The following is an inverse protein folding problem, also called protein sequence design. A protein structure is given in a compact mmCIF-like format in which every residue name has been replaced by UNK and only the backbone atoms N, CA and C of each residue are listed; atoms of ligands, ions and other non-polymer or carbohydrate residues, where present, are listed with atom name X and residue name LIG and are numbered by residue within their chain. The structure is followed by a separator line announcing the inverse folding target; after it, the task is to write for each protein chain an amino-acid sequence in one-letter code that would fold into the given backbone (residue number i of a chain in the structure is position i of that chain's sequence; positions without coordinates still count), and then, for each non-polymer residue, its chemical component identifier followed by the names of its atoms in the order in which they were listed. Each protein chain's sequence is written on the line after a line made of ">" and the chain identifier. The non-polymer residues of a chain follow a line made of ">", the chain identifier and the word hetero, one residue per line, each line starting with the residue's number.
data_IF_332175864800
#
_entry.id   IF_332175864800
#
_cell.length_a   1.000
_cell.length_b   1.000
_cell.length_c   1.000
_cell.angle_alpha   90.00
_cell.angle_beta   90.00
_cell.angle_gamma   90.00
#
_symmetry.space_group_name_H-M   'P 1'
#
loop_
_entity.id
_entity.type
_entity.pdbx_description
1 polymer ?
#
# COMPACT_ATOMS: atom_id res chain seq x y z
N UNK A 1 -9.72 -14.30 -13.60
CA UNK A 1 -9.84 -15.30 -13.52
C UNK A 1 -11.59 -15.70 -12.93
N UNK A 2 -11.80 -15.47 -11.61
CA UNK A 2 -13.42 -16.13 -11.30
C UNK A 2 -14.57 -15.69 -12.28
N UNK A 3 -14.33 -14.56 -12.47
CA UNK A 3 -15.13 -13.82 -13.46
C UNK A 3 -15.18 -14.66 -14.58
N UNK A 4 -14.62 -14.91 -15.57
CA UNK A 4 -14.60 -15.77 -17.06
C UNK A 4 -14.58 -17.38 -16.24
N UNK A 5 -14.48 -17.86 -15.52
CA UNK A 5 -15.09 -19.27 -14.88
C UNK A 5 -16.55 -18.83 -14.68
N UNK A 6 -17.09 -17.80 -13.92
CA UNK A 6 -18.47 -17.77 -13.98
C UNK A 6 -19.43 -17.81 -15.20
N UNK A 7 -18.62 -17.67 -16.10
CA UNK A 7 -19.31 -17.12 -18.15
C UNK A 7 -19.63 -15.38 -17.85
N UNK A 8 -18.96 -14.49 -17.11
CA UNK A 8 -19.03 -13.20 -17.58
C UNK A 8 -18.29 -12.54 -18.13
N UNK A 9 -18.62 -11.73 -19.41
CA UNK A 9 -17.53 -10.52 -19.29
C UNK A 9 -16.92 -9.76 -18.73
N UNK A 10 -15.56 -9.27 -19.32
CA UNK A 10 -15.28 -8.33 -18.09
C UNK A 10 -14.62 -6.88 -19.33
N UNK A 11 -15.15 -5.80 -18.53
CA UNK A 11 -14.42 -4.45 -18.93
C UNK A 11 -13.25 -3.85 -18.10
N UNK A 12 -11.70 -3.93 -18.68
CA UNK A 12 -10.92 -3.84 -17.82
C UNK A 12 -10.08 -2.83 -17.89
N UNK A 13 -10.21 -1.46 -17.01
CA UNK A 13 -9.85 -0.03 -17.20
C UNK A 13 -8.50 -0.42 -16.15
N UNK A 14 -7.47 -0.20 -16.86
CA UNK A 14 -6.33 -0.37 -15.49
C UNK A 14 -5.79 1.53 -15.51
N UNK A 15 -4.96 1.59 -14.42
CA UNK A 15 -4.69 2.73 -13.83
C UNK A 15 -3.41 3.37 -15.39
N UNK A 16 -3.80 4.49 -15.15
CA UNK A 16 -3.14 5.56 -16.50
C UNK A 16 -1.69 5.32 -16.33
N UNK A 17 -1.37 5.18 -15.98
CA UNK A 17 0.25 4.99 -15.70
C UNK A 17 0.86 4.02 -15.84
N UNK A 18 0.00 2.75 -15.87
CA UNK A 18 0.85 1.80 -16.10
C UNK A 18 -0.15 1.02 -17.38
N UNK A 19 -1.08 1.59 -17.90
CA UNK A 19 -1.41 0.93 -18.83
C UNK A 19 -1.42 -0.01 -19.92
N UNK A 20 -0.38 0.98 -20.70
CA UNK A 20 0.84 0.03 -21.57
C UNK A 20 1.27 -1.20 -20.83
N UNK A 21 1.29 -1.62 -20.01
CA UNK A 21 1.58 -3.02 -19.49
C UNK A 21 0.46 -3.91 -19.58
N UNK A 22 -0.66 -3.34 -19.27
CA UNK A 22 -1.77 -4.39 -19.09
C UNK A 22 -2.61 -4.38 -20.91
N UNK A 23 -2.56 -3.39 -21.27
CA UNK A 23 -2.70 -3.53 -23.18
C UNK A 23 -1.68 -4.85 -23.56
N UNK A 24 -0.51 -4.90 -23.13
CA UNK A 24 0.97 -5.29 -23.91
C UNK A 24 0.48 -6.82 -23.13
N UNK A 25 -0.31 -7.02 -21.82
CA UNK A 25 -0.37 -8.61 -21.57
C UNK A 25 -2.08 -9.00 -22.16
N UNK A 26 -2.74 -8.19 -22.46
CA UNK A 26 -4.25 -7.98 -23.19
C UNK A 26 -3.74 -9.28 -24.29
N UNK A 27 -2.91 -7.91 -25.08
CA UNK A 27 -2.37 -8.48 -26.70
C UNK A 27 -1.90 -9.90 -26.46
N UNK A 28 -1.27 -10.13 -25.88
CA UNK A 28 -0.36 -11.89 -25.76
C UNK A 28 -1.57 -12.63 -25.84
N UNK A 29 -2.75 -12.31 -24.57
CA UNK A 29 -3.85 -13.09 -24.45
C UNK A 29 -4.78 -13.42 -25.75
N UNK A 30 -4.60 -12.29 -26.43
CA UNK A 30 -6.11 -12.22 -27.34
C UNK A 30 -4.88 -12.75 -28.75
N UNK A 31 -3.53 -12.95 -28.94
CA UNK A 31 -3.23 -13.62 -30.11
C UNK A 31 -2.93 -15.29 -29.43
N UNK A 32 -3.00 -15.76 -28.73
CA UNK A 32 -3.33 -17.27 -28.42
C UNK A 32 -4.21 -17.37 -28.10
N UNK A 33 -5.26 -16.75 -28.34
CA UNK A 33 -6.72 -17.13 -28.10
C UNK A 33 -7.63 -17.97 -27.30
N UNK A 34 -6.89 -17.56 -25.83
CA UNK A 34 -7.23 -17.91 -24.55
C UNK A 34 -8.51 -17.87 -24.29
N UNK A 35 -9.54 -17.27 -24.69
CA UNK A 35 -11.10 -16.61 -24.27
C UNK A 35 -11.81 -16.36 -25.24
N UNK A 36 -12.85 -16.47 -25.71
CA UNK A 36 -13.77 -16.39 -26.45
C UNK A 36 -14.07 -14.43 -26.53
N UNK A 37 -14.29 -14.39 -27.95
CA UNK A 37 -14.54 -13.34 -28.40
C UNK A 37 -15.69 -12.27 -27.72
N UNK A 38 -15.17 -11.29 -26.91
CA UNK A 38 -15.72 -10.15 -26.57
C UNK A 38 -15.53 -10.68 -24.84
N UNK A 39 -15.04 -11.38 -24.84
CA UNK A 39 -15.03 -11.93 -22.95
C UNK A 39 -14.33 -11.33 -22.26
N UNK A 40 -13.18 -10.68 -23.23
CA UNK A 40 -12.21 -9.21 -21.86
C UNK A 40 -12.07 -8.33 -23.22
N UNK A 41 -12.67 -7.37 -22.38
CA UNK A 41 -12.34 -5.89 -23.44
C UNK A 41 -11.85 -5.04 -22.41
N UNK A 42 -11.01 -3.97 -23.55
CA UNK A 42 -9.55 -3.55 -22.71
C UNK A 42 -9.92 -1.82 -22.98
N UNK A 43 -10.36 -0.74 -21.60
CA UNK A 43 -10.14 0.52 -21.90
C UNK A 43 -9.04 1.05 -21.59
N UNK A 44 -8.17 1.74 -22.78
CA UNK A 44 -6.78 2.93 -22.00
C UNK A 44 -7.47 3.88 -21.99
N UNK A 45 -6.68 4.99 -20.89
CA UNK A 45 -7.36 6.38 -20.43
C UNK A 45 -8.58 6.20 -19.72
N UNK A 46 -9.03 7.36 -19.88
CA UNK A 46 -10.68 7.88 -18.74
C UNK A 46 -11.51 6.53 -19.55
N UNK A 47 -12.72 6.61 -18.22
CA UNK A 47 -13.61 5.92 -18.28
C UNK A 47 -14.84 6.41 -19.48
N UNK A 48 -14.73 7.97 -19.24
CA UNK A 48 -15.50 8.05 -20.63
C UNK A 48 -16.92 8.48 -19.53
N UNK A 49 -18.16 7.81 -20.32
CA UNK A 49 -19.21 7.85 -20.52
C UNK A 49 -19.60 6.29 -19.58
N UNK A 50 -18.77 5.43 -19.44
CA UNK A 50 -18.39 3.66 -19.29
C UNK A 50 -19.94 4.03 -18.21
N UNK A 51 -19.63 4.41 -17.14
CA UNK A 51 -21.06 4.59 -15.63
C UNK A 51 -22.53 4.85 -16.20
N UNK A 52 -22.75 5.91 -17.11
CA UNK A 52 -24.11 6.05 -17.36
C UNK A 52 -24.89 4.87 -18.24
N UNK A 53 -23.83 3.68 -18.81
CA UNK A 53 -24.21 2.16 -19.28
C UNK A 53 -24.87 1.38 -18.60
N UNK A 54 -23.99 1.31 -16.97
CA UNK A 54 -24.60 0.48 -15.90
C UNK A 54 -25.67 0.22 -15.73
N UNK A 55 -26.05 -0.96 -15.84
CA UNK A 55 -27.63 -1.62 -15.02
C UNK A 55 -27.45 -2.46 -13.46
N UNK A 56 -28.43 -2.77 -13.18
CA UNK A 56 -28.35 -3.70 -12.25
C UNK A 56 -27.81 -5.03 -12.21
N UNK A 57 -27.54 -5.88 -13.73
CA UNK A 57 -26.72 -6.88 -13.73
C UNK A 57 -25.27 -6.87 -14.09
N UNK A 58 -24.88 -5.07 -13.62
CA UNK A 58 -23.52 -5.31 -13.52
C UNK A 58 -22.93 -5.20 -12.37
N UNK A 59 -21.79 -5.29 -12.27
CA UNK A 59 -20.99 -5.69 -11.24
C UNK A 59 -19.69 -4.45 -11.07
N UNK A 60 -19.40 -3.20 -10.51
CA UNK A 60 -17.98 -2.89 -10.74
C UNK A 60 -16.94 -3.25 -9.36
N UNK A 61 -15.94 -3.34 -9.86
CA UNK A 61 -14.82 -4.02 -9.05
C UNK A 61 -13.47 -3.32 -9.18
N UNK A 62 -13.25 -2.37 -8.05
CA UNK A 62 -12.25 -1.41 -7.92
C UNK A 62 -11.54 -1.12 -6.80
N UNK A 63 -9.88 -0.93 -7.86
CA UNK A 63 -8.90 -1.57 -6.86
C UNK A 63 -7.50 -0.04 -6.73
N UNK A 64 -8.10 1.24 -5.91
CA UNK A 64 -7.17 2.31 -5.42
C UNK A 64 -7.48 3.04 -3.88
N UNK A 65 -7.40 4.16 -4.92
CA UNK A 65 -7.52 5.40 -3.18
C UNK A 65 -9.16 5.16 -2.43
N UNK A 66 -8.96 5.04 -1.70
CA UNK A 66 -11.32 5.56 -0.97
C UNK A 66 -11.43 6.92 -1.65
N UNK A 67 -10.47 7.93 -1.72
CA UNK A 67 -11.55 9.44 -2.11
C UNK A 67 -12.28 8.85 -3.36
N UNK A 68 -11.23 8.07 -4.91
CA UNK A 68 -11.84 7.69 -5.20
C UNK A 68 -13.13 6.28 -5.57
N UNK A 69 -12.74 5.52 -4.83
CA UNK A 69 -13.81 4.67 -4.59
C UNK A 69 -15.04 5.14 -4.02
N UNK A 70 -15.04 6.12 -3.14
CA UNK A 70 -16.32 6.53 -2.35
C UNK A 70 -16.93 7.70 -3.86
N UNK A 71 -16.02 8.32 -4.44
CA UNK A 71 -17.17 8.73 -5.86
C UNK A 71 -17.17 7.85 -6.51
N UNK A 72 -16.72 7.11 -6.86
CA UNK A 72 -17.27 6.08 -7.77
C UNK A 72 -18.61 5.56 -7.55
N UNK A 73 -18.61 4.99 -6.31
CA UNK A 73 -19.71 4.23 -5.02
C UNK A 73 -21.04 5.24 -4.98
N UNK A 74 -20.18 6.71 -4.97
CA UNK A 74 -21.80 7.76 -5.10
C UNK A 74 -22.01 7.98 -6.23
N UNK A 75 -21.68 7.53 -7.74
CA UNK A 75 -21.96 7.98 -8.67
C UNK A 75 -23.97 7.90 -9.40
N UNK A 76 -24.56 8.61 -9.47
CA UNK A 76 -26.09 8.30 -9.71
C UNK A 76 -26.43 7.05 -10.22
N UNK A 77 -25.76 6.73 -11.21
CA UNK A 77 -25.93 5.59 -11.88
C UNK A 77 -26.29 4.36 -10.86
N UNK A 78 -24.85 4.62 -10.35
CA UNK A 78 -24.82 3.48 -9.29
C UNK A 78 -25.51 3.15 -8.42
N UNK A 79 -25.64 4.32 -7.55
CA UNK A 79 -27.06 4.25 -6.73
C UNK A 79 -28.23 4.26 -6.99
N UNK A 80 -28.77 4.69 -8.28
CA UNK A 80 -29.75 4.69 -8.95
C UNK A 80 -30.60 3.17 -9.60
N UNK A 81 -29.56 2.29 -10.20
CA UNK A 81 -30.07 0.86 -10.55
C UNK A 81 -29.14 -0.17 -9.39
N UNK A 82 -29.29 0.43 -8.13
CA UNK A 82 -28.59 -0.52 -7.46
C UNK A 82 -27.14 -1.27 -7.52
N UNK A 83 -26.67 -0.87 -8.49
CA UNK A 83 -25.17 -1.64 -9.49
C UNK A 83 -24.31 -1.95 -8.19
N UNK A 84 -23.85 -3.72 -8.24
CA UNK A 84 -22.83 -3.77 -7.07
C UNK A 84 -21.66 -3.09 -7.36
N UNK A 85 -21.22 -3.10 -6.08
CA UNK A 85 -19.77 -1.91 -6.13
C UNK A 85 -18.86 -3.07 -4.70
N UNK A 86 -17.53 -3.18 -5.30
CA UNK A 86 -16.66 -3.99 -4.62
C UNK A 86 -15.52 -3.12 -4.43
N UNK A 87 -14.79 -2.52 -3.88
CA UNK A 87 -13.68 -1.60 -3.70
C UNK A 87 -12.84 -2.36 -2.78
N UNK A 88 -11.51 -2.68 -3.22
CA UNK A 88 -10.30 -2.77 -2.12
C UNK A 88 -9.45 -1.30 -2.70
N UNK A 89 -9.19 -0.78 -1.30
CA UNK A 89 -8.77 0.42 -1.01
C UNK A 89 -8.07 0.83 -0.01
N UNK A 90 -7.81 2.14 0.28
CA UNK A 90 -6.89 2.30 1.32
C UNK A 90 -6.30 1.72 2.44
N UNK A 91 -4.77 1.02 2.65
CA UNK A 91 -5.23 -0.35 3.86
C UNK A 91 -4.28 0.39 4.70
N UNK A 92 -4.31 0.32 6.19
CA UNK A 92 -3.41 0.64 7.26
C UNK A 92 -3.21 -0.62 7.88
N UNK A 93 -2.52 -1.45 7.13
CA UNK A 93 -2.00 -3.03 7.24
C UNK A 93 -1.10 -2.66 9.10
N UNK A 94 -1.12 -3.61 10.02
CA UNK A 94 -0.71 -3.80 10.88
C UNK A 94 0.86 -4.63 10.86
N UNK A 95 1.52 -4.28 11.83
CA UNK A 95 2.62 -5.96 12.16
C UNK A 95 3.15 -5.56 13.32
N UNK A 96 2.68 -6.56 14.10
CA UNK A 96 2.93 -6.31 15.97
C UNK A 96 3.80 -7.63 16.08
N UNK A 97 5.44 -7.17 16.64
CA UNK A 97 6.15 -8.07 17.63
C UNK A 97 5.27 -8.27 19.16
N UNK A 98 5.54 -9.55 18.70
CA UNK A 98 4.73 -10.32 20.67
C UNK A 98 5.54 -9.61 21.59
N UNK A 99 4.98 -9.54 22.96
CA UNK A 99 5.14 -8.89 23.99
C UNK A 99 6.09 -10.02 24.58
N UNK A 100 6.39 -11.37 23.97
CA UNK A 100 7.42 -12.24 24.08
C UNK A 100 8.79 -11.86 23.70
N UNK A 101 8.65 -11.45 22.93
CA UNK A 101 10.11 -11.06 21.95
C UNK A 101 11.29 -10.02 22.94
N UNK A 102 12.31 -10.47 22.46
CA UNK A 102 13.67 -9.96 23.26
C UNK A 102 14.18 -9.36 22.08
N UNK A 103 14.99 -8.45 22.35
CA UNK A 103 16.22 -7.37 21.21
C UNK A 103 17.08 -8.27 20.22
N UNK A 104 17.28 -9.79 21.31
CA UNK A 104 18.27 -10.52 20.62
C UNK A 104 17.62 -11.90 20.40
N UNK A 105 15.99 -11.73 20.05
CA UNK A 105 15.41 -12.85 19.58
C UNK A 105 14.84 -12.85 17.97
N UNK A 106 14.84 -14.48 17.58
CA UNK A 106 14.60 -14.55 16.32
C UNK A 106 13.31 -13.72 15.73
N UNK A 107 12.44 -13.88 16.17
CA UNK A 107 10.97 -13.24 16.13
C UNK A 107 11.38 -11.84 15.84
N UNK A 108 12.51 -10.93 16.87
CA UNK A 108 12.26 -9.55 16.76
C UNK A 108 13.43 -9.25 15.29
N UNK A 109 14.26 -10.41 15.20
CA UNK A 109 15.26 -10.26 13.58
C UNK A 109 14.44 -10.66 12.75
N UNK A 110 13.08 -11.32 12.65
CA UNK A 110 11.98 -11.84 11.67
C UNK A 110 11.41 -10.25 11.58
N UNK A 111 10.86 -9.96 12.66
CA UNK A 111 9.93 -8.35 12.20
C UNK A 111 10.81 -7.34 11.96
N UNK A 112 11.77 -7.24 12.16
CA UNK A 112 12.59 -5.74 11.92
C UNK A 112 12.89 -6.56 10.27
N UNK A 113 13.37 -7.61 9.67
CA UNK A 113 13.62 -7.82 8.39
C UNK A 113 11.93 -7.84 7.51
N UNK A 114 11.28 -8.28 7.59
CA UNK A 114 10.20 -8.15 7.06
C UNK A 114 9.07 -6.63 7.31
N UNK A 115 9.36 -6.15 8.11
CA UNK A 115 9.12 -4.60 8.28
C UNK A 115 9.76 -3.65 7.08
N UNK A 116 11.16 -3.71 7.20
CA UNK A 116 12.06 -3.03 6.21
C UNK A 116 11.84 -3.76 4.72
N UNK A 117 11.63 -5.01 4.43
CA UNK A 117 11.15 -5.39 3.23
C UNK A 117 10.18 -5.00 2.34
N UNK A 118 8.92 -5.08 3.50
CA UNK A 118 7.67 -4.48 3.31
C UNK A 118 7.38 -2.92 3.04
N UNK A 119 8.27 -2.44 3.23
CA UNK A 119 8.70 -0.80 3.04
C UNK A 119 9.22 -0.88 1.60
N UNK A 120 10.30 -1.49 1.32
CA UNK A 120 11.27 -1.13 0.12
C UNK A 120 10.54 -1.56 -1.21
N UNK A 121 10.16 -3.56 -1.08
CA UNK A 121 9.68 -4.23 -2.08
C UNK A 121 8.63 -3.30 -3.04
N UNK A 122 9.22 -3.20 -4.00
CA UNK A 122 7.96 -2.09 -4.97
C UNK A 122 8.31 -0.92 -4.41
N UNK A 123 9.02 -0.43 -4.07
CA UNK A 123 9.12 1.26 -2.93
C UNK A 123 7.56 1.22 -2.11
N UNK A 124 7.33 0.11 -1.39
CA UNK A 124 6.53 0.06 -0.73
C UNK A 124 4.82 0.28 -1.06
N UNK A 125 4.95 0.19 -2.46
CA UNK A 125 3.84 0.57 -3.27
C UNK A 125 2.70 -0.80 -3.65
N UNK A 126 2.62 -1.54 -2.46
CA UNK A 126 1.95 -2.34 -2.04
C UNK A 126 0.14 -2.41 -1.47
N UNK A 127 -0.59 -2.72 -1.53
CA UNK A 127 -1.65 -2.92 -0.68
C UNK A 127 -1.32 -3.95 0.05
N UNK A 128 -0.34 -4.68 0.95
CA UNK A 128 -0.41 -5.20 1.39
C UNK A 128 0.87 -4.80 2.64
N UNK A 129 1.56 -3.45 2.42
CA UNK A 129 2.91 -3.17 2.69
C UNK A 129 2.37 -2.57 4.38
N UNK A 130 3.37 -2.85 5.09
CA UNK A 130 3.22 -2.84 6.45
C UNK A 130 3.04 -1.14 6.57
N UNK A 131 2.29 -0.62 7.41
CA UNK A 131 2.04 1.04 7.88
C UNK A 131 2.35 1.46 9.14
N UNK A 132 1.73 0.20 9.68
CA UNK A 132 1.69 -0.14 11.39
C UNK A 132 2.72 -0.30 11.57
N UNK A 133 3.88 -0.74 12.86
CA UNK A 133 4.92 -1.42 12.89
C UNK A 133 4.65 -1.33 14.36
N UNK A 134 3.80 -2.10 14.95
CA UNK A 134 4.03 -2.23 16.50
C UNK A 134 4.48 -2.75 17.17
N UNK A 135 5.29 -2.28 18.73
CA UNK A 135 6.40 -3.18 19.28
C UNK A 135 5.89 -3.02 20.86
N UNK A 136 6.50 -3.93 21.40
CA UNK A 136 6.23 -3.46 23.18
C UNK A 136 7.12 -2.15 23.19
N UNK A 137 6.57 -1.29 24.36
CA UNK A 137 6.78 -0.22 24.89
C UNK A 137 8.61 0.09 25.10
N UNK A 138 8.92 -1.06 25.78
CA UNK A 138 10.29 -1.79 26.59
C UNK A 138 11.38 -1.78 24.69
N UNK A 139 10.69 -2.55 24.00
CA UNK A 139 11.53 -2.01 22.64
C UNK A 139 12.06 -1.38 21.84
N UNK A 140 10.96 -0.32 21.98
CA UNK A 140 10.73 0.54 21.24
C UNK A 140 11.90 1.21 20.35
N UNK A 141 12.88 1.61 21.02
CA UNK A 141 14.53 2.65 20.79
C UNK A 141 15.01 1.35 20.02
N UNK A 142 15.12 -0.40 20.17
CA UNK A 142 15.78 -0.89 19.75
C UNK A 142 15.03 -1.49 18.11
N UNK A 143 13.90 -1.44 18.22
CA UNK A 143 13.25 -1.72 17.01
C UNK A 143 13.73 -0.59 15.93
N UNK A 144 13.78 0.82 16.40
CA UNK A 144 13.66 2.15 15.81
C UNK A 144 15.21 1.76 15.30
N UNK A 145 15.97 1.98 16.28
CA UNK A 145 17.66 1.64 15.87
C UNK A 145 17.93 0.62 14.55
N UNK A 146 17.18 -0.63 15.15
CA UNK A 146 17.55 -2.14 14.29
C UNK A 146 16.63 -1.60 12.39
N UNK A 147 15.83 -1.10 12.43
CA UNK A 147 14.79 -0.60 11.57
C UNK A 147 15.78 0.90 10.96
N UNK A 148 16.48 1.50 11.54
CA UNK A 148 17.02 2.25 10.48
C UNK A 148 18.33 2.18 10.11
N UNK A 149 19.26 1.37 10.65
CA UNK A 149 20.09 0.69 10.30
C UNK A 149 20.11 0.05 9.32
N UNK A 150 18.73 -0.59 9.15
CA UNK A 150 18.49 -1.87 8.00
C UNK A 150 18.05 -0.79 6.54
N UNK A 151 17.19 0.04 7.10
CA UNK A 151 16.55 1.16 5.23
C UNK A 151 17.80 1.74 5.20
N UNK A 152 19.11 2.06 5.90
CA UNK A 152 19.89 2.70 5.32
C UNK A 152 20.81 2.20 4.72
N UNK A 153 20.71 0.86 4.61
CA UNK A 153 21.59 -0.12 3.49
C UNK A 153 20.45 -0.51 2.54
N UNK A 154 19.43 0.49 2.02
CA UNK A 154 18.43 0.21 0.97
C UNK A 154 19.61 0.68 -0.25
N UNK A 155 20.27 0.03 -1.28
CA UNK A 155 20.27 0.65 -2.59
C UNK A 155 19.33 0.85 -3.34
N UNK A 156 19.23 2.31 -3.80
CA UNK A 156 18.27 2.90 -4.04
C UNK A 156 18.68 3.68 -5.74
N UNK A 157 18.16 3.14 -7.04
CA UNK A 157 18.57 2.79 -7.96
C UNK A 157 18.21 2.69 -9.57
N UNK A 158 18.51 2.10 -10.46
CA UNK A 158 18.21 2.16 -11.77
C UNK A 158 17.91 -0.01 -11.53
N UNK A 159 16.87 -0.28 -11.64
CA UNK A 159 16.27 -1.64 -11.26
C UNK A 159 17.18 -2.52 -12.33
N UNK A 160 17.36 -2.20 -13.32
CA UNK A 160 18.71 -2.82 -14.33
C UNK A 160 19.73 -3.43 -13.28
N UNK A 161 19.95 -2.76 -12.48
CA UNK A 161 21.29 -2.77 -11.90
C UNK A 161 20.98 -3.85 -11.07
N UNK A 162 21.68 -4.82 -10.80
CA UNK A 162 21.61 -6.36 -9.85
C UNK A 162 21.84 -5.56 -8.28
N UNK A 163 22.79 -4.69 -8.40
CA UNK A 163 22.84 -4.04 -6.55
C UNK A 163 21.46 -3.17 -6.22
N UNK A 164 21.00 -2.71 -6.91
CA UNK A 164 19.84 -1.91 -6.69
C UNK A 164 18.57 -3.22 -5.70
N UNK A 165 18.14 -2.28 -4.83
CA UNK A 165 17.41 -2.72 -3.58
C UNK A 165 15.78 -2.53 -3.98
N UNK A 166 15.73 -0.80 -4.07
CA UNK A 166 14.75 -0.32 -4.24
C UNK A 166 14.45 0.98 -5.53
N UNK A 167 13.70 0.31 -6.38
CA UNK A 167 13.49 1.41 -7.61
C UNK A 167 12.52 2.40 -7.53
N UNK A 168 12.24 3.50 -8.40
CA UNK A 168 11.35 4.83 -8.20
C UNK A 168 9.64 3.90 -7.96
N UNK A 169 8.98 5.49 -7.30
CA UNK A 169 7.79 5.14 -7.69
C UNK A 169 7.31 5.59 -8.83
N UNK A 170 5.95 4.84 -8.93
CA UNK A 170 4.99 4.83 -10.65
C UNK A 170 5.29 5.86 -11.12
N UNK A 171 5.38 7.04 -10.55
CA UNK A 171 5.37 8.66 -11.32
C UNK A 171 5.33 9.69 -10.03
N UNK A 172 6.04 10.33 -10.79
CA UNK A 172 6.36 11.88 -9.85
C UNK A 172 5.18 12.36 -8.88
N UNK A 173 4.09 12.21 -9.71
CA UNK A 173 2.67 12.36 -9.15
C UNK A 173 2.48 11.82 -7.56
N UNK A 174 2.78 10.32 -7.86
CA UNK A 174 2.62 9.75 -6.95
C UNK A 174 4.03 9.66 -5.86
N UNK A 175 5.16 10.24 -6.21
CA UNK A 175 5.77 10.71 -4.82
C UNK A 175 5.77 11.86 -4.25
N UNK A 176 4.61 12.67 -5.24
CA UNK A 176 4.28 13.98 -4.08
C UNK A 176 2.90 13.64 -3.45
N UNK A 177 2.09 12.58 -4.00
CA UNK A 177 1.31 12.48 -2.85
C UNK A 177 2.21 11.78 -1.89
N UNK A 178 2.46 11.08 -1.47
CA UNK A 178 3.56 10.29 -0.74
C UNK A 178 4.45 11.26 0.66
N UNK A 179 5.11 12.50 -0.09
CA UNK A 179 5.19 13.69 0.62
C UNK A 179 4.34 14.24 1.41
N UNK A 180 3.05 14.66 0.55
CA UNK A 180 1.78 15.17 1.59
C UNK A 180 1.74 14.41 2.65
N UNK A 181 1.39 12.82 2.17
CA UNK A 181 0.88 12.24 3.13
C UNK A 181 1.84 12.00 4.58
N UNK A 182 3.26 11.68 4.49
CA UNK A 182 4.18 11.93 4.89
C UNK A 182 4.03 13.25 6.44
N UNK A 183 3.75 14.40 5.38
CA UNK A 183 3.55 15.98 6.16
C UNK A 183 2.28 15.51 7.10
N UNK A 184 1.57 14.72 6.80
CA UNK A 184 -0.41 14.69 7.51
C UNK A 184 0.45 13.97 8.90
N UNK A 185 0.72 12.83 8.32
CA UNK A 185 1.51 11.77 9.52
C UNK A 185 2.28 12.08 10.57
N UNK A 186 3.25 13.08 9.86
CA UNK A 186 4.06 13.72 10.49
C UNK A 186 3.80 14.68 12.07
N UNK A 187 1.91 14.87 11.84
CA UNK A 187 1.50 15.84 13.13
C UNK A 187 1.44 15.01 14.25
N UNK A 188 1.73 13.97 13.99
CA UNK A 188 0.90 12.53 15.13
C UNK A 188 2.34 12.19 15.55
N UNK A 189 3.68 12.08 14.08
CA UNK A 189 4.50 11.09 14.20
C UNK A 189 5.77 11.83 14.48
N UNK A 190 7.29 11.89 14.80
CA UNK A 190 8.28 11.93 14.50
C UNK A 190 9.02 11.11 13.14
N UNK A 191 10.17 11.97 12.19
CA UNK A 191 10.39 10.97 10.85
C UNK A 191 11.77 10.70 11.95
N UNK A 192 12.09 9.71 11.91
CA UNK A 192 13.17 9.16 12.61
C UNK A 192 14.26 8.46 11.52
N UNK A 193 13.82 8.14 10.45
CA UNK A 193 15.03 7.32 9.48
C UNK A 193 14.47 7.70 7.81
N UNK A 194 15.66 8.40 7.41
CA UNK A 194 14.86 8.69 5.63
C UNK A 194 14.46 10.44 5.65
N UNK A 195 14.85 10.71 4.56
CA UNK A 195 14.44 12.57 4.23
C UNK A 195 13.06 12.03 2.74
N UNK A 196 11.75 12.19 3.30
CA UNK A 196 10.84 12.60 2.06
C UNK A 196 11.44 13.55 1.35
N UNK A 197 11.99 14.83 1.38
CA UNK A 197 12.75 15.97 0.08
C UNK A 197 13.89 15.18 -0.23
N UNK A 198 14.48 13.91 -0.22
CA UNK A 198 15.36 13.57 -0.96
C UNK A 198 15.31 13.02 -2.01
N UNK A 199 16.26 13.59 -2.63
CA UNK A 199 15.98 12.56 -3.75
C UNK A 199 17.64 11.34 -4.64
N UNK A 200 17.32 10.47 -3.39
CA UNK A 200 18.54 9.45 -3.64
C UNK A 200 19.47 9.00 -4.74
N UNK A 201 18.72 8.71 -6.18
CA UNK A 201 19.26 8.90 -7.36
C UNK A 201 19.30 9.51 -8.02
N UNK A 202 18.35 10.20 -8.39
CA UNK A 202 17.90 10.55 -9.45
C UNK A 202 16.39 12.14 -9.46
N UNK A 203 17.13 12.68 -9.62
CA UNK A 203 16.01 14.37 -9.37
C UNK A 203 14.80 14.45 -10.28
N UNK A 204 14.86 13.76 -11.69
CA UNK A 204 13.91 13.68 -12.64
C UNK A 204 13.03 12.48 -12.39
N UNK A 205 13.58 11.55 -11.51
CA UNK A 205 12.79 10.46 -11.35
C UNK A 205 12.11 10.82 -10.19
N UNK A 206 11.17 9.43 -9.84
CA UNK A 206 10.14 9.82 -8.74
C UNK A 206 11.14 8.75 -7.44
N UNK A 207 11.93 9.00 -7.32
CA UNK A 207 13.01 8.35 -6.06
C UNK A 207 12.73 9.23 -4.85
N UNK A 208 12.76 7.92 -4.09
CA UNK A 208 12.21 8.42 -2.51
C UNK A 208 12.93 7.93 -1.95
N UNK A 209 13.59 8.21 -0.57
CA UNK A 209 14.32 7.40 0.88
C UNK A 209 13.08 6.73 1.57
N UNK A 210 13.50 5.39 1.73
CA UNK A 210 12.02 4.65 2.97
C UNK A 210 11.86 6.05 4.02
N UNK A 211 11.06 5.78 4.42
CA UNK A 211 11.12 6.79 5.45
C UNK A 211 10.27 6.17 6.98
N UNK A 212 11.15 6.43 7.78
CA UNK A 212 10.43 5.43 8.91
C UNK A 212 10.48 6.71 10.59
N UNK A 213 8.49 6.78 10.72
CA UNK A 213 7.99 7.63 11.07
C UNK A 213 8.26 6.90 13.07
N UNK A 214 8.04 7.59 13.97
CA UNK A 214 8.08 7.18 15.53
C UNK A 214 6.51 7.93 15.66
N UNK A 215 5.48 7.20 16.81
CA UNK A 215 4.85 7.80 17.14
C UNK A 215 4.84 7.45 18.67
N UNK A 216 4.75 8.39 19.23
CA UNK A 216 4.99 8.16 21.23
C UNK A 216 3.64 7.69 21.71
N UNK A 217 2.51 8.59 21.09
CA UNK A 217 1.25 8.52 21.72
C UNK A 217 0.17 7.94 20.68
N UNK A 218 0.13 6.38 20.36
CA UNK A 218 -0.67 5.78 19.27
C UNK A 218 -2.29 6.23 19.83
N UNK A 219 -2.67 6.39 20.81
CA UNK A 219 -3.87 6.35 21.29
C UNK A 219 -4.56 7.71 20.89
N UNK A 220 -3.45 8.98 20.93
CA UNK A 220 -4.17 10.17 20.82
C UNK A 220 -3.57 10.41 19.70
N UNK A 221 -2.97 10.06 18.41
CA UNK A 221 -2.66 10.10 17.17
C UNK A 221 -3.82 9.76 16.21
N UNK A 222 -3.73 10.61 15.13
CA UNK A 222 -5.01 10.28 14.36
C UNK A 222 -4.32 10.11 12.64
N UNK A 223 -3.39 10.48 12.05
CA UNK A 223 -2.58 10.55 10.88
C UNK A 223 -2.26 9.21 10.89
N UNK A 224 -1.77 8.55 11.94
CA UNK A 224 -1.32 7.44 11.62
C UNK A 224 -1.96 6.28 11.48
N UNK A 225 -3.13 6.66 11.83
CA UNK A 225 -4.32 5.25 11.61
C UNK A 225 -5.69 5.74 10.56
N UNK A 226 -4.96 6.76 9.99
CA UNK A 226 -6.49 7.01 9.01
C UNK A 226 -5.51 7.32 7.23
N UNK A 227 -4.20 7.38 7.53
CA UNK A 227 -3.56 8.31 6.23
C UNK A 227 -2.67 7.39 6.14
N UNK A 228 -3.00 6.69 4.11
CA UNK A 228 -2.06 5.72 3.73
C UNK A 228 -1.25 6.64 2.71
N UNK A 229 0.19 6.67 3.16
CA UNK A 229 1.23 7.34 2.05
C UNK A 229 1.68 5.75 1.50
N UNK A 230 1.07 5.96 0.45
CA UNK A 230 1.71 4.94 -0.91
C UNK A 230 2.60 4.47 -1.33
N UNK A 231 3.49 4.61 -0.59
CA UNK A 231 4.90 4.22 -1.01
C UNK A 231 6.15 3.40 -0.07
N UNK A 232 7.06 4.00 0.23
CA UNK A 232 8.34 3.21 1.10
C UNK A 232 8.17 3.82 2.77
N UNK A 233 6.52 3.97 3.67
CA UNK A 233 6.76 4.82 4.90
C UNK A 233 6.45 3.89 5.07
N UNK A 234 6.30 3.72 6.67
CA UNK A 234 6.11 2.67 7.92
C UNK A 234 6.31 3.70 9.45
N UNK A 235 5.48 3.48 10.04
CA UNK A 235 5.25 4.43 11.71
C UNK A 235 5.74 3.14 12.79
N UNK A 236 6.24 2.94 13.60
CA UNK A 236 6.46 2.35 14.34
C UNK A 236 6.17 3.49 15.64
N UNK A 237 5.39 2.20 16.66
CA UNK A 237 4.56 2.27 17.73
C UNK A 237 4.93 2.03 18.84
N UNK A 238 4.37 2.06 20.00
CA UNK A 238 4.78 1.28 21.09
C UNK A 238 3.35 0.91 21.69
N UNK A 239 3.26 -0.64 22.40
CA UNK A 239 1.88 -0.89 22.31
C UNK A 239 2.58 -1.54 24.11
N UNK A 240 1.40 -1.40 24.94
CA UNK A 240 1.92 -1.82 26.69
C UNK A 240 1.53 -3.21 27.28
N UNK A 241 0.43 -4.00 26.34
CA UNK A 241 0.32 -5.25 26.59
C UNK A 241 -0.28 -6.16 25.51
N UNK A 242 -0.50 -7.21 25.52
CA UNK A 242 -1.35 -7.80 23.98
C UNK A 242 -2.60 -7.23 23.68
N UNK A 243 -3.46 -6.64 24.82
CA UNK A 243 -5.30 -6.44 24.68
C UNK A 243 -4.69 -4.92 24.44
N UNK A 244 -4.15 -4.17 24.27
CA UNK A 244 -3.29 -2.80 23.97
C UNK A 244 -3.24 -2.88 22.53
N UNK A 245 -2.11 -3.97 21.80
CA UNK A 245 -1.47 -4.38 20.63
C UNK A 245 -2.89 -4.79 19.95
N UNK A 246 -3.94 -5.50 20.17
CA UNK A 246 -4.82 -5.85 19.64
C UNK A 246 -6.01 -4.40 19.46
N UNK A 247 -6.15 -3.84 20.11
CA UNK A 247 -7.00 -2.71 20.24
C UNK A 247 -6.59 -1.56 19.12
N UNK A 248 -4.63 -1.13 18.92
CA UNK A 248 -4.33 -0.60 18.29
C UNK A 248 -4.26 -1.20 17.07
N UNK A 249 -4.26 -2.25 16.83
CA UNK A 249 -4.26 -2.89 15.27
C UNK A 249 -5.38 -2.59 14.86
N UNK A 250 -6.37 -2.75 15.34
CA UNK A 250 -8.19 -2.75 15.27
C UNK A 250 -8.45 -1.25 14.97
N UNK A 251 -7.74 -0.20 14.81
CA UNK A 251 -7.77 1.52 14.78
C UNK A 251 -7.54 1.72 13.04
N UNK A 252 -6.84 0.54 12.74
CA UNK A 252 -6.59 0.49 11.14
C UNK A 252 -7.98 -0.08 10.42
N UNK A 253 -8.96 -0.34 11.12
CA UNK A 253 -10.66 -0.68 10.74
C UNK A 253 -10.07 -1.73 9.59
N UNK A 254 -10.72 -1.52 8.18
CA UNK A 254 -10.87 -3.27 6.94
C UNK A 254 -9.05 -2.76 6.37
N UNK A 255 -8.36 -2.64 7.10
CA UNK A 255 -7.06 -2.77 6.73
C UNK A 255 -6.98 -4.67 6.32
N UNK A 256 -6.42 -4.77 4.91
CA UNK A 256 -6.44 -6.29 4.33
C UNK A 256 -5.32 -7.46 5.21
N UNK A 257 -4.28 -6.89 5.83
CA UNK A 257 -3.61 -8.32 6.52
C UNK A 257 -3.04 -7.27 7.97
N UNK A 258 -3.02 -8.04 8.87
CA UNK A 258 -2.06 -8.09 10.16
C UNK A 258 -1.14 -9.62 9.85
N UNK A 259 0.13 -9.19 10.24
CA UNK A 259 0.94 -9.63 11.13
C UNK A 259 1.46 -10.25 12.40
N UNK A 260 1.60 -10.99 12.94
CA UNK A 260 2.16 -11.18 14.54
C UNK A 260 3.79 -12.04 14.42
N UNK A 261 4.52 -11.23 14.87
CA UNK A 261 5.68 -12.37 15.31
C UNK A 261 5.99 -12.72 16.70
N UNK A 262 5.42 -14.12 17.11
CA UNK A 262 5.72 -14.08 18.57
C UNK A 262 6.13 -15.89 18.66
N UNK A 263 6.87 -16.08 19.72
CA UNK A 263 7.19 -17.33 19.96
C UNK A 263 6.02 -18.30 20.05
#
# INVERSE_FOLDING_TARGET
>A
APTFLAGVPAIVKPASTTSYLTEAAVRIMLDANMLPKGALQLIVGSTGDLFEHLTTQDVVSFTGSAATANRLKAHPVVVRESVRFVAEQDSLNASVLGPDAKADSPEFDLFIKEVAKEMTVKAGQKCTAIRRAMVPASLLDAAQAALAARLEKTVIGDPRDEATRMGALVSTSQRNDVREKIKEISADATIVCGDPNAAPFNEKGAFISPVLLRCENPWQARGVHDVEAFGPVSTLMPYEDAADAIALTNRGKGSLVMSAFTY
#
